data_IF_051752670073
#
_entry.id   IF_051752670073
#
_cell.length_a   1.000
_cell.length_b   1.000
_cell.length_c   1.000
_cell.angle_alpha   90.00
_cell.angle_beta   90.00
_cell.angle_gamma   90.00
#
_symmetry.space_group_name_H-M   'P 1'
#
loop_
_entity.id
_entity.type
_entity.pdbx_description
1 polymer ?
2 non-polymer ?
3 non-polymer ?
4 non-polymer ?
5 non-polymer ?
6 water ?
#
# COMPACT_ATOMS: atom_id res chain seq x y z
N UNK A 21 11.29 25.94 -13.75
CA UNK A 21 11.62 24.53 -13.55
C UNK A 21 10.45 23.62 -13.91
N UNK A 22 10.78 22.48 -14.51
CA UNK A 22 9.84 21.43 -14.85
C UNK A 22 9.00 21.03 -13.64
N UNK A 23 9.59 21.17 -12.46
CA UNK A 23 9.01 20.67 -11.21
C UNK A 23 8.07 21.65 -10.50
N UNK A 24 8.49 22.91 -10.39
CA UNK A 24 7.57 23.92 -9.84
C UNK A 24 6.40 24.07 -10.80
N UNK A 25 6.64 23.77 -12.07
CA UNK A 25 5.57 23.75 -13.05
C UNK A 25 4.60 22.64 -12.70
N UNK A 26 5.15 21.46 -12.42
CA UNK A 26 4.32 20.32 -12.02
C UNK A 26 3.52 20.66 -10.75
N UNK A 27 4.17 21.32 -9.80
CA UNK A 27 3.52 21.73 -8.56
C UNK A 27 2.35 22.69 -8.84
N UNK A 28 2.54 23.59 -9.79
CA UNK A 28 1.51 24.57 -10.13
C UNK A 28 0.29 23.93 -10.77
N UNK A 29 0.53 23.06 -11.75
CA UNK A 29 -0.56 22.36 -12.43
C UNK A 29 -1.35 21.58 -11.41
N UNK A 30 -0.65 20.93 -10.49
CA UNK A 30 -1.32 20.06 -9.54
C UNK A 30 -2.14 20.87 -8.54
N UNK A 31 -1.55 21.92 -7.99
CA UNK A 31 -2.24 22.71 -6.98
C UNK A 31 -3.46 23.44 -7.55
N UNK A 32 -3.40 23.76 -8.85
CA UNK A 32 -4.49 24.48 -9.51
C UNK A 32 -5.67 23.59 -9.92
N UNK A 33 -5.44 22.28 -10.03
CA UNK A 33 -6.43 21.36 -10.58
C UNK A 33 -7.69 21.14 -9.73
N UNK A 34 -8.81 20.86 -10.39
CA UNK A 34 -10.01 20.42 -9.70
C UNK A 34 -9.91 18.91 -9.57
N UNK A 35 -10.17 18.39 -8.38
CA UNK A 35 -10.00 16.98 -8.15
C UNK A 35 -11.35 16.34 -8.36
N UNK A 36 -11.43 15.46 -9.37
CA UNK A 36 -12.69 14.76 -9.65
C UNK A 36 -13.12 13.94 -8.46
N UNK A 37 -14.37 13.47 -8.45
CA UNK A 37 -14.87 12.66 -7.36
C UNK A 37 -14.26 11.26 -7.40
N UNK A 38 -14.32 10.60 -6.26
CA UNK A 38 -13.79 9.27 -6.12
C UNK A 38 -14.46 8.35 -7.14
N UNK A 39 -15.75 8.55 -7.33
CA UNK A 39 -16.53 7.73 -8.25
C UNK A 39 -16.05 7.90 -9.68
N UNK A 40 -15.80 9.13 -10.06
CA UNK A 40 -15.28 9.43 -11.39
C UNK A 40 -13.90 8.81 -11.60
N UNK A 41 -13.13 8.68 -10.53
CA UNK A 41 -11.74 8.23 -10.67
C UNK A 41 -11.64 6.73 -10.53
N UNK A 42 -12.74 6.10 -10.14
CA UNK A 42 -12.81 4.66 -10.07
C UNK A 42 -11.95 4.12 -8.96
N UNK A 43 -11.51 4.99 -8.06
CA UNK A 43 -10.62 4.55 -6.99
C UNK A 43 -11.30 3.74 -5.89
N UNK A 44 -12.63 3.61 -5.91
CA UNK A 44 -13.31 2.74 -4.95
C UNK A 44 -13.33 1.27 -5.37
N UNK A 45 -12.93 0.99 -6.59
CA UNK A 45 -13.02 -0.36 -7.15
C UNK A 45 -11.81 -1.21 -6.79
N UNK A 46 -12.05 -2.44 -6.38
CA UNK A 46 -10.96 -3.37 -6.13
C UNK A 46 -10.19 -3.73 -7.41
N UNK A 47 -10.83 -3.55 -8.55
CA UNK A 47 -10.23 -3.94 -9.83
C UNK A 47 -9.61 -2.75 -10.58
N UNK A 48 -9.49 -1.64 -9.87
CA UNK A 48 -8.85 -0.44 -10.40
C UNK A 48 -7.52 -0.70 -11.11
N UNK A 49 -7.21 0.10 -12.13
CA UNK A 49 -5.93 -0.04 -12.82
C UNK A 49 -5.38 1.32 -13.22
N UNK A 50 -4.07 1.46 -13.19
CA UNK A 50 -3.44 2.76 -13.36
C UNK A 50 -2.74 2.89 -14.71
N UNK A 51 -2.79 1.84 -15.52
CA UNK A 51 -2.01 1.81 -16.77
C UNK A 51 -2.26 2.98 -17.70
N UNK A 52 -3.48 3.51 -17.70
CA UNK A 52 -3.85 4.53 -18.66
C UNK A 52 -3.79 5.94 -18.06
N UNK A 53 -3.26 6.03 -16.84
CA UNK A 53 -3.25 7.29 -16.10
C UNK A 53 -1.89 7.94 -16.25
N UNK A 54 -1.88 9.27 -16.30
CA UNK A 54 -0.64 10.06 -16.32
C UNK A 54 -0.13 10.25 -14.89
N UNK A 55 1.11 10.70 -14.73
CA UNK A 55 1.60 11.01 -13.40
C UNK A 55 0.69 12.01 -12.70
N UNK A 56 0.36 13.10 -13.39
CA UNK A 56 -0.50 14.11 -12.81
C UNK A 56 -1.79 13.48 -12.32
N UNK A 57 -2.33 12.56 -13.11
CA UNK A 57 -3.60 11.94 -12.75
C UNK A 57 -3.48 11.08 -11.49
N UNK A 58 -2.34 10.43 -11.30
CA UNK A 58 -2.19 9.61 -10.11
C UNK A 58 -2.11 10.53 -8.90
N UNK A 59 -1.55 11.72 -9.11
CA UNK A 59 -1.46 12.66 -7.99
C UNK A 59 -2.84 13.14 -7.55
N UNK A 60 -3.73 13.38 -8.50
CA UNK A 60 -5.11 13.79 -8.20
C UNK A 60 -5.87 12.70 -7.47
N UNK A 61 -5.74 11.46 -7.95
CA UNK A 61 -6.38 10.36 -7.27
C UNK A 61 -5.91 10.35 -5.83
N UNK A 62 -4.63 10.64 -5.61
CA UNK A 62 -4.08 10.55 -4.26
C UNK A 62 -4.69 11.62 -3.35
N UNK A 63 -4.87 12.82 -3.88
CA UNK A 63 -5.52 13.87 -3.11
C UNK A 63 -6.94 13.46 -2.78
N UNK A 64 -7.62 12.87 -3.76
CA UNK A 64 -8.99 12.45 -3.50
C UNK A 64 -9.05 11.38 -2.40
N UNK A 65 -7.99 10.57 -2.30
CA UNK A 65 -7.96 9.55 -1.24
C UNK A 65 -7.86 10.19 0.16
N UNK A 66 -6.97 11.17 0.31
CA UNK A 66 -6.89 11.88 1.58
C UNK A 66 -8.19 12.60 1.91
N UNK A 67 -8.81 13.17 0.87
CA UNK A 67 -9.95 14.04 1.07
C UNK A 67 -11.17 13.25 1.50
N UNK A 68 -11.47 12.19 0.76
CA UNK A 68 -12.67 11.39 1.04
C UNK A 68 -12.52 10.46 2.23
N UNK A 69 -11.31 10.34 2.76
CA UNK A 69 -11.13 9.67 4.05
C UNK A 69 -11.29 10.74 5.14
N UNK A 70 -11.61 11.96 4.71
CA UNK A 70 -11.84 13.08 5.61
C UNK A 70 -10.62 13.50 6.41
N UNK A 71 -9.43 13.22 5.86
CA UNK A 71 -8.16 13.50 6.53
C UNK A 71 -7.68 14.95 6.37
N UNK A 72 -8.00 15.57 5.24
CA UNK A 72 -7.63 16.96 5.05
C UNK A 72 -8.36 17.83 6.07
N UNK A 73 -9.63 17.52 6.31
CA UNK A 73 -10.42 18.26 7.27
C UNK A 73 -9.99 18.01 8.72
N UNK A 74 -9.97 16.75 9.14
CA UNK A 74 -9.76 16.43 10.54
C UNK A 74 -8.39 16.90 11.03
N UNK A 75 -7.45 17.06 10.11
CA UNK A 75 -6.07 17.35 10.47
C UNK A 75 -5.57 18.61 9.79
N UNK A 76 -6.50 19.36 9.22
CA UNK A 76 -6.19 20.68 8.70
C UNK A 76 -4.94 20.68 7.82
N UNK A 77 -4.96 19.90 6.75
CA UNK A 77 -3.82 19.94 5.84
C UNK A 77 -4.04 21.05 4.84
N UNK A 78 -3.01 21.88 4.66
CA UNK A 78 -3.06 22.92 3.65
C UNK A 78 -2.84 22.28 2.29
N UNK A 79 -3.52 22.82 1.29
CA UNK A 79 -3.56 22.22 -0.04
C UNK A 79 -2.17 22.19 -0.67
N UNK A 80 -1.50 23.34 -0.66
CA UNK A 80 -0.17 23.43 -1.28
C UNK A 80 0.79 22.43 -0.65
N UNK A 81 0.65 22.21 0.66
CA UNK A 81 1.55 21.31 1.39
C UNK A 81 1.32 19.84 1.01
N UNK A 82 0.07 19.39 1.05
CA UNK A 82 -0.30 18.06 0.58
C UNK A 82 0.18 17.80 -0.86
N UNK A 83 -0.08 18.75 -1.75
CA UNK A 83 0.38 18.62 -3.13
C UNK A 83 1.89 18.49 -3.22
N UNK A 84 2.61 19.29 -2.44
CA UNK A 84 4.06 19.23 -2.49
C UNK A 84 4.52 17.87 -1.95
N UNK A 85 3.86 17.42 -0.89
CA UNK A 85 4.21 16.14 -0.26
C UNK A 85 4.06 14.95 -1.23
N UNK A 86 2.93 14.89 -1.91
CA UNK A 86 2.67 13.86 -2.89
C UNK A 86 3.74 13.87 -3.97
N UNK A 87 4.09 15.05 -4.46
CA UNK A 87 5.14 15.14 -5.49
C UNK A 87 6.50 14.70 -4.98
N UNK A 88 6.82 15.06 -3.73
CA UNK A 88 8.07 14.59 -3.12
C UNK A 88 8.09 13.07 -3.04
N UNK A 89 7.02 12.49 -2.51
CA UNK A 89 6.94 11.06 -2.44
C UNK A 89 7.14 10.51 -3.84
N UNK A 90 6.35 10.98 -4.80
CA UNK A 90 6.47 10.46 -6.17
C UNK A 90 7.90 10.58 -6.67
N UNK A 91 8.51 11.72 -6.43
CA UNK A 91 9.86 11.96 -6.92
C UNK A 91 10.89 10.98 -6.33
N UNK A 92 10.65 10.49 -5.12
CA UNK A 92 11.65 9.63 -4.48
C UNK A 92 11.48 8.13 -4.74
N UNK A 93 10.64 7.79 -5.70
CA UNK A 93 10.66 6.45 -6.26
C UNK A 93 11.47 6.54 -7.55
N UNK A 94 12.19 5.48 -7.90
CA UNK A 94 12.98 5.50 -9.14
C UNK A 94 12.19 4.93 -10.33
N UNK A 95 12.07 5.70 -11.41
CA UNK A 95 11.29 5.26 -12.57
C UNK A 95 11.94 4.11 -13.35
N UNK A 96 13.27 4.04 -13.31
CA UNK A 96 14.00 2.97 -13.99
C UNK A 96 13.76 1.58 -13.38
N UNK A 97 13.09 1.50 -12.24
CA UNK A 97 12.83 0.21 -11.62
C UNK A 97 11.46 -0.29 -12.07
N UNK A 98 11.41 -1.48 -12.62
CA UNK A 98 10.24 -1.87 -13.39
C UNK A 98 8.97 -2.04 -12.56
N UNK A 99 9.12 -2.57 -11.35
CA UNK A 99 7.93 -2.80 -10.54
C UNK A 99 7.91 -1.99 -9.25
N UNK A 100 9.02 -1.97 -8.52
CA UNK A 100 9.06 -1.23 -7.25
C UNK A 100 9.27 0.25 -7.47
N UNK A 101 8.23 0.90 -8.03
CA UNK A 101 8.28 2.32 -8.37
C UNK A 101 7.01 3.00 -7.87
N UNK A 102 6.83 4.26 -8.26
CA UNK A 102 5.70 5.02 -7.76
C UNK A 102 4.33 4.38 -8.04
N UNK A 103 4.15 3.78 -9.22
CA UNK A 103 2.87 3.16 -9.57
C UNK A 103 2.50 2.03 -8.61
N UNK A 104 3.50 1.24 -8.21
CA UNK A 104 3.28 0.25 -7.17
C UNK A 104 2.83 0.86 -5.83
N UNK A 105 3.43 1.96 -5.44
CA UNK A 105 3.06 2.61 -4.19
C UNK A 105 1.67 3.18 -4.33
N UNK A 106 1.41 3.77 -5.49
CA UNK A 106 0.11 4.35 -5.75
C UNK A 106 -1.00 3.29 -5.71
N UNK A 107 -0.75 2.16 -6.33
CA UNK A 107 -1.69 1.05 -6.29
C UNK A 107 -1.93 0.47 -4.89
N UNK A 108 -0.88 0.39 -4.11
CA UNK A 108 -1.01 -0.10 -2.75
C UNK A 108 -1.91 0.85 -1.97
N UNK A 109 -1.73 2.15 -2.20
CA UNK A 109 -2.58 3.15 -1.54
C UNK A 109 -4.04 3.05 -1.99
N UNK A 110 -4.24 2.88 -3.30
CA UNK A 110 -5.58 2.74 -3.83
C UNK A 110 -6.29 1.52 -3.25
N UNK A 111 -5.58 0.41 -3.14
CA UNK A 111 -6.18 -0.77 -2.55
C UNK A 111 -6.52 -0.54 -1.06
N UNK A 112 -5.64 0.13 -0.34
CA UNK A 112 -5.92 0.50 1.05
C UNK A 112 -7.22 1.31 1.08
N UNK A 113 -7.31 2.30 0.21
CA UNK A 113 -8.49 3.16 0.17
C UNK A 113 -9.75 2.34 -0.12
N UNK A 114 -9.65 1.40 -1.04
CA UNK A 114 -10.81 0.61 -1.42
C UNK A 114 -11.22 -0.35 -0.31
N UNK A 115 -10.26 -0.84 0.46
CA UNK A 115 -10.57 -1.74 1.56
C UNK A 115 -11.25 -0.96 2.67
N UNK A 116 -10.83 0.30 2.85
CA UNK A 116 -11.46 1.14 3.86
C UNK A 116 -12.87 1.55 3.48
N UNK A 117 -13.08 1.87 2.21
CA UNK A 117 -14.41 2.29 1.75
C UNK A 117 -15.27 1.08 1.35
N UNK A 118 -15.11 0.61 0.12
CA UNK A 118 -15.83 -0.56 -0.35
C UNK A 118 -15.75 -1.76 0.63
N UNK A 119 -14.55 -2.01 1.17
CA UNK A 119 -14.35 -3.15 2.08
C UNK A 119 -14.84 -2.87 3.49
N UNK A 120 -15.20 -1.61 3.75
CA UNK A 120 -15.87 -1.20 4.99
C UNK A 120 -15.00 -1.28 6.25
N UNK A 121 -13.69 -1.35 6.07
CA UNK A 121 -12.75 -1.38 7.18
C UNK A 121 -12.70 -0.03 7.91
N UNK A 122 -12.97 1.04 7.19
CA UNK A 122 -12.93 2.38 7.76
C UNK A 122 -13.50 2.42 9.16
N UNK A 123 -14.72 1.91 9.32
CA UNK A 123 -15.46 2.02 10.58
C UNK A 123 -14.80 1.29 11.74
N UNK A 124 -13.90 0.36 11.43
CA UNK A 124 -13.22 -0.42 12.46
C UNK A 124 -11.98 0.29 13.01
N UNK A 125 -11.59 1.43 12.44
CA UNK A 125 -10.32 2.06 12.81
C UNK A 125 -10.48 3.50 13.25
N UNK A 126 -9.46 4.05 13.91
CA UNK A 126 -9.47 5.47 14.26
C UNK A 126 -8.96 6.33 13.12
N UNK A 127 -9.32 7.61 13.15
CA UNK A 127 -8.78 8.56 12.18
C UNK A 127 -7.25 8.51 12.11
N UNK A 128 -6.58 8.50 13.26
CA UNK A 128 -5.12 8.49 13.28
C UNK A 128 -4.55 7.23 12.62
N UNK A 129 -5.21 6.09 12.84
CA UNK A 129 -4.80 4.85 12.19
C UNK A 129 -4.96 4.92 10.66
N UNK A 130 -6.09 5.45 10.22
CA UNK A 130 -6.37 5.59 8.81
C UNK A 130 -5.34 6.49 8.14
N UNK A 131 -5.08 7.63 8.79
CA UNK A 131 -4.08 8.58 8.35
C UNK A 131 -2.72 7.93 8.15
N UNK A 132 -2.33 7.09 9.10
CA UNK A 132 -1.02 6.45 9.10
C UNK A 132 -0.90 5.33 8.08
N UNK A 133 -1.99 4.59 7.86
CA UNK A 133 -2.04 3.57 6.82
C UNK A 133 -1.90 4.17 5.42
N UNK A 134 -2.62 5.26 5.17
CA UNK A 134 -2.57 5.89 3.86
C UNK A 134 -1.15 6.34 3.56
N UNK A 135 -0.53 7.01 4.53
CA UNK A 135 0.82 7.51 4.36
C UNK A 135 1.81 6.36 4.23
N UNK A 136 1.62 5.34 5.04
CA UNK A 136 2.49 4.17 4.98
C UNK A 136 2.38 3.46 3.63
N UNK A 137 1.16 3.27 3.13
CA UNK A 137 1.00 2.60 1.85
C UNK A 137 1.76 3.34 0.76
N UNK A 138 1.67 4.66 0.76
CA UNK A 138 2.35 5.46 -0.26
C UNK A 138 3.87 5.46 -0.12
N UNK A 139 4.37 5.32 1.10
CA UNK A 139 5.79 5.54 1.36
C UNK A 139 6.54 4.24 1.53
N UNK A 140 5.83 3.12 1.54
CA UNK A 140 6.39 1.89 2.10
C UNK A 140 7.54 1.29 1.29
N UNK A 141 7.76 1.77 0.07
CA UNK A 141 8.87 1.29 -0.73
C UNK A 141 9.77 2.42 -1.22
N UNK A 142 9.71 3.59 -0.58
CA UNK A 142 10.47 4.75 -1.01
C UNK A 142 11.95 4.44 -1.32
N UNK A 143 12.41 4.87 -2.48
CA UNK A 143 13.82 4.74 -2.88
C UNK A 143 14.28 3.29 -3.14
N UNK A 144 13.34 2.37 -3.33
CA UNK A 144 13.66 0.98 -3.70
C UNK A 144 14.53 0.95 -4.97
N UNK A 145 15.54 0.08 -5.00
CA UNK A 145 16.42 0.05 -6.17
C UNK A 145 16.22 -1.17 -7.08
N UNK A 146 15.34 -2.07 -6.66
CA UNK A 146 15.09 -3.31 -7.39
C UNK A 146 15.51 -4.45 -6.49
N UNK A 147 14.76 -5.54 -6.48
CA UNK A 147 15.08 -6.66 -5.60
C UNK A 147 16.50 -7.20 -5.80
N UNK A 148 17.08 -6.98 -6.98
CA UNK A 148 18.44 -7.44 -7.28
C UNK A 148 19.56 -6.48 -6.86
N UNK A 149 19.24 -5.48 -6.04
CA UNK A 149 20.27 -4.58 -5.52
C UNK A 149 20.33 -4.53 -4.00
N UNK A 150 21.49 -4.87 -3.45
CA UNK A 150 21.73 -4.86 -2.01
C UNK A 150 23.21 -5.01 -1.69
N UNK A 158 26.19 -2.14 5.54
CA UNK A 158 26.92 -1.59 6.70
C UNK A 158 26.77 -2.45 7.96
N UNK A 159 27.92 -2.82 8.53
CA UNK A 159 27.96 -3.56 9.78
C UNK A 159 27.04 -4.78 9.73
N UNK A 160 26.21 -4.93 10.76
CA UNK A 160 25.31 -6.08 10.88
C UNK A 160 23.90 -5.66 11.33
N UNK A 161 22.86 -5.92 10.52
CA UNK A 161 22.92 -6.73 9.29
C UNK A 161 23.25 -8.20 9.55
N UNK A 162 23.43 -8.55 10.82
CA UNK A 162 23.76 -9.91 11.18
C UNK A 162 22.54 -10.80 11.06
N UNK A 163 21.39 -10.29 11.52
CA UNK A 163 20.18 -11.10 11.62
C UNK A 163 18.92 -10.49 11.00
N UNK A 164 18.86 -10.46 9.68
CA UNK A 164 17.67 -9.96 8.96
C UNK A 164 17.28 -8.55 9.43
N UNK A 165 16.20 -8.47 10.19
CA UNK A 165 15.83 -7.25 10.90
C UNK A 165 15.21 -6.13 10.04
N UNK A 166 14.88 -6.45 8.78
CA UNK A 166 14.15 -5.51 7.92
C UNK A 166 14.94 -4.25 7.61
N UNK A 167 16.21 -4.41 7.26
CA UNK A 167 17.06 -3.27 6.96
C UNK A 167 16.47 -2.43 5.85
N UNK A 168 15.90 -3.10 4.87
CA UNK A 168 15.33 -2.44 3.72
C UNK A 168 14.16 -1.55 4.15
N UNK A 169 13.28 -2.10 4.97
CA UNK A 169 12.13 -1.36 5.44
C UNK A 169 12.51 -0.22 6.36
N UNK A 170 13.61 -0.37 7.12
CA UNK A 170 14.05 0.74 7.93
C UNK A 170 14.44 1.92 7.05
N UNK A 171 15.12 1.62 5.95
CA UNK A 171 15.46 2.64 4.97
C UNK A 171 14.20 3.34 4.38
N UNK A 172 13.21 2.56 3.99
CA UNK A 172 12.02 3.15 3.41
C UNK A 172 11.38 4.09 4.42
N UNK A 173 11.32 3.65 5.68
CA UNK A 173 10.70 4.47 6.70
C UNK A 173 11.50 5.75 6.97
N UNK A 174 12.83 5.64 7.00
CA UNK A 174 13.68 6.82 7.13
C UNK A 174 13.41 7.80 6.00
N UNK A 175 13.28 7.29 4.78
CA UNK A 175 12.94 8.14 3.62
C UNK A 175 11.63 8.86 3.84
N UNK A 176 10.62 8.10 4.25
CA UNK A 176 9.33 8.66 4.61
C UNK A 176 9.45 9.78 5.63
N UNK A 177 10.17 9.52 6.73
CA UNK A 177 10.37 10.50 7.80
C UNK A 177 11.01 11.80 7.29
N UNK A 178 12.08 11.67 6.52
CA UNK A 178 12.77 12.84 5.97
C UNK A 178 11.86 13.72 5.10
N UNK A 179 10.95 13.09 4.37
CA UNK A 179 10.02 13.84 3.56
C UNK A 179 8.97 14.53 4.43
N UNK A 180 8.45 13.80 5.40
CA UNK A 180 7.50 14.42 6.34
C UNK A 180 8.09 15.62 7.07
N UNK A 181 9.40 15.73 7.13
CA UNK A 181 10.02 16.84 7.85
C UNK A 181 10.58 17.92 6.93
N UNK A 182 10.54 17.71 5.62
CA UNK A 182 11.02 18.71 4.68
C UNK A 182 10.15 19.94 4.71
N UNK A 183 10.75 21.12 4.58
CA UNK A 183 9.99 22.38 4.55
C UNK A 183 8.99 22.34 3.42
N UNK A 184 7.78 22.84 3.67
CA UNK A 184 6.74 22.87 2.67
C UNK A 184 6.03 21.55 2.52
N UNK A 185 6.61 20.50 3.08
CA UNK A 185 6.07 19.16 2.93
C UNK A 185 5.42 18.58 4.18
N UNK A 186 5.14 19.40 5.17
CA UNK A 186 4.73 18.85 6.47
C UNK A 186 3.25 18.58 6.70
N UNK A 187 2.76 17.49 6.11
CA UNK A 187 1.33 17.22 6.16
C UNK A 187 0.80 16.86 7.56
N UNK A 188 1.71 16.60 8.51
CA UNK A 188 1.30 16.28 9.87
C UNK A 188 1.39 17.49 10.83
N UNK A 189 1.69 18.67 10.29
CA UNK A 189 1.87 19.86 11.12
C UNK A 189 0.62 20.18 11.94
N UNK A 190 -0.55 19.84 11.41
CA UNK A 190 -1.80 20.09 12.12
C UNK A 190 -2.05 19.18 13.31
N UNK A 191 -1.33 18.07 13.42
CA UNK A 191 -1.49 17.18 14.57
C UNK A 191 -0.83 17.79 15.82
N UNK A 192 -1.33 17.43 17.00
CA UNK A 192 -0.68 17.80 18.27
C UNK A 192 0.50 16.88 18.49
N UNK A 193 1.44 17.27 19.35
CA UNK A 193 2.65 16.45 19.52
C UNK A 193 2.33 14.99 19.89
N UNK A 194 1.32 14.78 20.73
CA UNK A 194 0.94 13.44 21.14
C UNK A 194 0.37 12.65 19.95
N UNK A 195 -0.49 13.29 19.16
CA UNK A 195 -1.03 12.63 17.98
C UNK A 195 0.08 12.34 17.00
N UNK A 196 1.03 13.27 16.88
CA UNK A 196 2.14 13.11 15.96
C UNK A 196 2.94 11.88 16.32
N UNK A 197 3.27 11.73 17.60
CA UNK A 197 4.09 10.60 18.02
C UNK A 197 3.38 9.28 17.78
N UNK A 198 2.08 9.24 18.07
CA UNK A 198 1.30 8.03 17.89
C UNK A 198 1.27 7.67 16.41
N UNK A 199 1.15 8.69 15.57
CA UNK A 199 1.03 8.47 14.14
C UNK A 199 2.31 7.93 13.53
N UNK A 200 3.45 8.51 13.93
CA UNK A 200 4.75 8.01 13.47
C UNK A 200 4.98 6.56 13.85
N UNK A 201 4.58 6.21 15.06
CA UNK A 201 4.76 4.84 15.53
C UNK A 201 3.94 3.90 14.65
N UNK A 202 2.69 4.26 14.39
CA UNK A 202 1.87 3.46 13.49
C UNK A 202 2.47 3.42 12.09
N UNK A 203 2.91 4.55 11.56
CA UNK A 203 3.51 4.54 10.23
C UNK A 203 4.71 3.61 10.18
N UNK A 204 5.53 3.67 11.21
CA UNK A 204 6.75 2.85 11.26
C UNK A 204 6.41 1.35 11.29
N UNK A 205 5.49 0.95 12.17
CA UNK A 205 5.11 -0.45 12.27
C UNK A 205 4.53 -0.92 10.95
N UNK A 206 3.66 -0.08 10.39
CA UNK A 206 3.04 -0.35 9.09
C UNK A 206 4.07 -0.58 8.00
N UNK A 207 5.10 0.26 7.92
CA UNK A 207 6.11 0.07 6.88
C UNK A 207 6.95 -1.17 7.15
N UNK A 208 7.28 -1.40 8.41
CA UNK A 208 8.08 -2.57 8.77
C UNK A 208 7.29 -3.84 8.51
N UNK A 209 5.97 -3.76 8.65
CA UNK A 209 5.10 -4.91 8.35
C UNK A 209 5.13 -5.37 6.89
N UNK A 210 5.58 -4.51 5.96
CA UNK A 210 5.65 -4.91 4.53
C UNK A 210 6.86 -5.81 4.20
N UNK A 211 7.59 -6.20 5.24
CA UNK A 211 8.66 -7.18 5.09
C UNK A 211 8.00 -8.57 5.18
N UNK A 212 8.05 -9.33 4.10
CA UNK A 212 7.36 -10.61 4.05
C UNK A 212 7.76 -11.55 5.19
N UNK A 213 9.04 -11.50 5.57
CA UNK A 213 9.52 -12.31 6.70
C UNK A 213 8.70 -12.02 7.97
N UNK A 214 8.56 -10.74 8.31
CA UNK A 214 7.73 -10.38 9.43
C UNK A 214 6.31 -10.87 9.24
N UNK A 215 5.82 -10.85 8.00
CA UNK A 215 4.45 -11.28 7.76
C UNK A 215 4.32 -12.78 8.04
N UNK A 216 5.29 -13.55 7.53
CA UNK A 216 5.31 -14.98 7.78
C UNK A 216 5.38 -15.27 9.28
N UNK A 217 6.20 -14.50 9.97
CA UNK A 217 6.39 -14.68 11.40
C UNK A 217 5.09 -14.53 12.18
N UNK A 218 4.25 -13.61 11.76
CA UNK A 218 3.13 -13.18 12.60
C UNK A 218 1.76 -13.69 12.19
N UNK A 219 1.66 -14.19 10.95
CA UNK A 219 0.35 -14.57 10.40
C UNK A 219 -0.32 -15.71 11.18
N UNK A 220 0.48 -16.67 11.63
CA UNK A 220 -0.02 -17.79 12.42
C UNK A 220 -0.92 -17.34 13.55
N UNK A 221 -0.41 -16.42 14.36
CA UNK A 221 -1.19 -15.86 15.44
C UNK A 221 -2.54 -15.35 14.95
N UNK A 222 -2.53 -14.64 13.83
CA UNK A 222 -3.72 -13.98 13.29
C UNK A 222 -4.71 -15.00 12.78
N UNK A 223 -4.22 -15.98 12.03
CA UNK A 223 -5.07 -17.05 11.50
C UNK A 223 -5.68 -17.85 12.63
N UNK A 224 -4.81 -18.29 13.54
CA UNK A 224 -5.23 -19.06 14.71
C UNK A 224 -6.35 -18.35 15.44
N UNK A 225 -6.24 -17.03 15.58
CA UNK A 225 -7.23 -16.24 16.31
C UNK A 225 -8.58 -16.18 15.59
N UNK A 226 -8.54 -16.10 14.26
CA UNK A 226 -9.77 -16.07 13.48
C UNK A 226 -10.42 -17.46 13.46
N UNK A 227 -9.58 -18.49 13.41
CA UNK A 227 -10.03 -19.87 13.53
C UNK A 227 -11.03 -20.00 14.70
N UNK A 228 -10.64 -19.47 15.85
CA UNK A 228 -11.38 -19.66 17.08
C UNK A 228 -12.46 -18.62 17.30
N UNK A 229 -12.71 -17.80 16.29
CA UNK A 229 -13.65 -16.69 16.42
C UNK A 229 -13.38 -15.91 17.71
N UNK A 230 -12.11 -15.79 18.05
CA UNK A 230 -11.68 -15.01 19.20
C UNK A 230 -11.17 -13.65 18.77
N UNK A 231 -10.95 -13.48 17.47
CA UNK A 231 -10.36 -12.26 16.97
C UNK A 231 -11.12 -11.03 17.45
N UNK A 232 -10.39 -10.02 17.90
CA UNK A 232 -10.99 -8.84 18.52
C UNK A 232 -10.16 -7.56 18.34
N UNK A 233 -10.77 -6.55 17.73
CA UNK A 233 -10.06 -5.32 17.41
C UNK A 233 -9.89 -4.38 18.59
N UNK A 234 -10.57 -4.68 19.69
CA UNK A 234 -10.49 -3.84 20.87
C UNK A 234 -9.16 -4.08 21.57
N UNK A 235 -8.61 -5.26 21.37
CA UNK A 235 -7.32 -5.57 21.95
C UNK A 235 -6.19 -4.90 21.15
N UNK A 236 -5.56 -3.89 21.75
CA UNK A 236 -4.44 -3.17 21.14
C UNK A 236 -3.42 -4.10 20.47
N UNK A 237 -3.13 -5.24 21.07
CA UNK A 237 -2.18 -6.15 20.47
C UNK A 237 -2.73 -6.67 19.14
N UNK A 238 -4.03 -6.93 19.13
CA UNK A 238 -4.68 -7.49 17.95
C UNK A 238 -4.89 -6.43 16.88
N UNK A 239 -5.30 -5.24 17.29
CA UNK A 239 -5.38 -4.10 16.37
C UNK A 239 -4.07 -3.96 15.59
N UNK A 240 -2.97 -3.87 16.31
CA UNK A 240 -1.65 -3.71 15.70
C UNK A 240 -1.37 -4.86 14.74
N UNK A 241 -1.80 -6.06 15.10
CA UNK A 241 -1.58 -7.23 14.25
C UNK A 241 -2.42 -7.12 12.98
N UNK A 242 -3.65 -6.64 13.14
CA UNK A 242 -4.54 -6.48 11.99
C UNK A 242 -3.98 -5.44 11.03
N UNK A 243 -3.58 -4.28 11.53
CA UNK A 243 -2.96 -3.26 10.66
C UNK A 243 -1.82 -3.86 9.85
N UNK A 244 -1.00 -4.70 10.47
CA UNK A 244 0.12 -5.32 9.77
C UNK A 244 -0.38 -6.21 8.65
N UNK A 245 -1.39 -7.02 8.96
CA UNK A 245 -1.94 -7.92 7.95
C UNK A 245 -2.53 -7.09 6.82
N UNK A 246 -3.25 -6.03 7.18
CA UNK A 246 -3.83 -5.13 6.20
C UNK A 246 -2.76 -4.60 5.23
N UNK A 247 -1.60 -4.19 5.74
CA UNK A 247 -0.54 -3.69 4.88
C UNK A 247 -0.07 -4.74 3.88
N UNK A 248 0.15 -5.96 4.35
CA UNK A 248 0.58 -7.01 3.43
C UNK A 248 -0.48 -7.23 2.34
N UNK A 249 -1.74 -7.25 2.74
CA UNK A 249 -2.83 -7.49 1.78
C UNK A 249 -2.81 -6.46 0.66
N UNK A 250 -2.63 -5.19 1.02
CA UNK A 250 -2.55 -4.14 -0.01
C UNK A 250 -1.29 -4.23 -0.84
N UNK A 251 -0.17 -4.46 -0.17
CA UNK A 251 1.13 -4.53 -0.79
C UNK A 251 1.14 -5.59 -1.90
N UNK A 252 0.38 -6.67 -1.68
CA UNK A 252 0.37 -7.78 -2.63
C UNK A 252 -0.81 -7.76 -3.61
N UNK A 253 -1.69 -6.75 -3.50
CA UNK A 253 -3.00 -6.77 -4.16
C UNK A 253 -2.98 -6.88 -5.70
N UNK A 254 -1.83 -6.65 -6.31
CA UNK A 254 -1.74 -6.86 -7.75
C UNK A 254 -2.15 -8.29 -8.09
N UNK A 255 -1.93 -9.22 -7.14
CA UNK A 255 -2.17 -10.63 -7.39
C UNK A 255 -3.67 -10.89 -7.46
N UNK A 256 -4.47 -9.89 -7.11
CA UNK A 256 -5.91 -10.07 -7.09
C UNK A 256 -6.63 -9.41 -8.27
N UNK A 257 -5.89 -8.75 -9.17
CA UNK A 257 -6.51 -7.98 -10.24
C UNK A 257 -7.12 -8.84 -11.36
N UNK A 258 -8.03 -8.26 -12.15
CA UNK A 258 -8.54 -9.00 -13.32
C UNK A 258 -7.42 -9.53 -14.21
N UNK A 259 -7.58 -10.78 -14.67
CA UNK A 259 -6.55 -11.47 -15.44
C UNK A 259 -5.70 -10.63 -16.40
N UNK A 260 -6.33 -9.86 -17.29
CA UNK A 260 -5.47 -9.16 -18.26
C UNK A 260 -4.52 -8.18 -17.57
N UNK A 261 -5.00 -7.54 -16.52
CA UNK A 261 -4.19 -6.65 -15.72
C UNK A 261 -3.13 -7.41 -14.91
N UNK A 262 -3.54 -8.46 -14.23
CA UNK A 262 -2.56 -9.28 -13.51
C UNK A 262 -1.45 -9.82 -14.42
N UNK A 263 -1.78 -10.29 -15.62
CA UNK A 263 -0.72 -10.71 -16.55
C UNK A 263 0.26 -9.58 -16.80
N UNK A 264 -0.27 -8.38 -16.91
CA UNK A 264 0.53 -7.22 -17.23
C UNK A 264 1.46 -6.92 -16.05
N UNK A 265 0.93 -6.95 -14.85
CA UNK A 265 1.76 -6.66 -13.68
C UNK A 265 2.79 -7.75 -13.50
N UNK A 266 2.38 -9.00 -13.64
CA UNK A 266 3.34 -10.10 -13.61
C UNK A 266 4.51 -9.83 -14.56
N UNK A 267 4.21 -9.20 -15.68
CA UNK A 267 5.27 -8.88 -16.63
C UNK A 267 6.29 -7.96 -15.99
N UNK A 268 5.80 -6.96 -15.28
CA UNK A 268 6.68 -5.97 -14.70
C UNK A 268 7.57 -6.64 -13.65
N UNK A 269 6.97 -7.49 -12.82
CA UNK A 269 7.68 -8.17 -11.75
C UNK A 269 8.78 -9.05 -12.32
N UNK A 270 8.45 -9.83 -13.34
CA UNK A 270 9.44 -10.67 -14.03
C UNK A 270 10.59 -9.85 -14.58
N UNK A 271 10.29 -8.70 -15.16
CA UNK A 271 11.35 -7.84 -15.67
C UNK A 271 12.29 -7.46 -14.54
N UNK A 272 11.73 -7.10 -13.39
CA UNK A 272 12.56 -6.71 -12.25
C UNK A 272 13.34 -7.90 -11.65
N UNK A 273 12.66 -9.03 -11.46
CA UNK A 273 13.28 -10.22 -10.88
C UNK A 273 14.42 -10.78 -11.71
N UNK A 274 14.43 -10.53 -13.01
CA UNK A 274 15.41 -11.16 -13.89
C UNK A 274 16.37 -10.20 -14.58
N UNK A 275 16.13 -8.88 -14.44
CA UNK A 275 17.09 -7.88 -14.90
C UNK A 275 17.29 -6.77 -13.87
N UNK A 297 10.47 -17.92 -17.81
CA UNK A 297 9.18 -17.61 -18.44
C UNK A 297 8.26 -18.84 -18.52
N UNK A 298 8.81 -19.99 -18.92
CA UNK A 298 8.06 -21.23 -18.86
C UNK A 298 7.84 -21.61 -17.40
N UNK A 299 8.79 -21.25 -16.53
CA UNK A 299 8.65 -21.52 -15.10
C UNK A 299 7.82 -20.48 -14.34
N UNK A 300 7.48 -19.37 -14.99
CA UNK A 300 6.75 -18.31 -14.30
C UNK A 300 5.35 -18.73 -13.80
N UNK A 301 4.57 -19.42 -14.63
CA UNK A 301 3.24 -19.77 -14.14
C UNK A 301 3.24 -20.58 -12.85
N UNK A 302 4.09 -21.60 -12.76
CA UNK A 302 4.14 -22.39 -11.55
C UNK A 302 4.63 -21.54 -10.39
N UNK A 303 5.60 -20.67 -10.63
CA UNK A 303 6.02 -19.71 -9.60
C UNK A 303 4.83 -18.90 -9.06
N UNK A 304 3.99 -18.40 -9.96
CA UNK A 304 2.82 -17.64 -9.56
C UNK A 304 1.88 -18.47 -8.69
N UNK A 305 1.69 -19.74 -9.06
CA UNK A 305 0.83 -20.64 -8.29
C UNK A 305 1.41 -20.85 -6.90
N UNK A 306 2.73 -21.04 -6.84
CA UNK A 306 3.42 -21.21 -5.57
C UNK A 306 3.24 -20.02 -4.65
N UNK A 307 3.46 -18.83 -5.21
CA UNK A 307 3.26 -17.60 -4.46
C UNK A 307 1.82 -17.45 -3.97
N UNK A 308 0.85 -17.79 -4.81
CA UNK A 308 -0.54 -17.65 -4.41
C UNK A 308 -0.89 -18.62 -3.27
N UNK A 309 -0.45 -19.87 -3.40
CA UNK A 309 -0.69 -20.85 -2.33
C UNK A 309 0.05 -20.54 -1.03
N UNK A 310 1.35 -20.30 -1.14
CA UNK A 310 2.17 -20.01 0.03
C UNK A 310 1.72 -18.77 0.80
N UNK A 311 1.42 -17.69 0.08
CA UNK A 311 1.23 -16.40 0.74
C UNK A 311 -0.18 -15.83 0.64
N UNK A 312 -0.70 -15.75 -0.57
CA UNK A 312 -1.88 -14.92 -0.82
C UNK A 312 -3.22 -15.46 -0.35
N UNK A 313 -3.58 -16.67 -0.75
CA UNK A 313 -4.92 -17.18 -0.43
C UNK A 313 -5.34 -17.01 1.02
N UNK A 314 -4.51 -17.47 1.95
CA UNK A 314 -4.93 -17.46 3.34
C UNK A 314 -5.16 -16.04 3.86
N UNK A 315 -4.23 -15.15 3.56
CA UNK A 315 -4.37 -13.76 3.91
C UNK A 315 -5.70 -13.20 3.42
N UNK A 316 -6.02 -13.38 2.13
CA UNK A 316 -7.27 -12.83 1.62
C UNK A 316 -8.51 -13.56 2.19
N UNK A 317 -8.36 -14.83 2.54
CA UNK A 317 -9.44 -15.53 3.24
C UNK A 317 -9.65 -14.89 4.61
N UNK A 318 -8.58 -14.77 5.38
CA UNK A 318 -8.63 -14.11 6.69
C UNK A 318 -9.24 -12.70 6.62
N UNK A 319 -8.82 -11.89 5.66
CA UNK A 319 -9.36 -10.56 5.55
C UNK A 319 -10.87 -10.60 5.28
N UNK A 320 -11.32 -11.61 4.53
CA UNK A 320 -12.74 -11.75 4.20
C UNK A 320 -13.56 -12.06 5.44
N UNK A 321 -13.05 -12.97 6.27
CA UNK A 321 -13.63 -13.25 7.58
C UNK A 321 -13.81 -12.00 8.43
N UNK A 322 -12.78 -11.16 8.50
CA UNK A 322 -12.86 -9.92 9.26
C UNK A 322 -13.93 -9.00 8.67
N UNK A 323 -13.99 -8.93 7.36
CA UNK A 323 -14.93 -8.06 6.67
C UNK A 323 -15.36 -8.64 5.34
N UNK A 324 -16.58 -9.18 5.33
CA UNK A 324 -17.10 -9.94 4.20
C UNK A 324 -16.97 -9.15 2.90
N UNK A 325 -17.07 -7.83 3.00
CA UNK A 325 -17.03 -6.97 1.82
C UNK A 325 -15.66 -6.89 1.12
N UNK A 326 -14.63 -7.45 1.74
CA UNK A 326 -13.32 -7.55 1.09
C UNK A 326 -13.21 -8.79 0.21
N UNK A 327 -14.34 -9.46 0.00
CA UNK A 327 -14.39 -10.71 -0.76
C UNK A 327 -13.83 -10.62 -2.19
N UNK A 328 -14.06 -9.49 -2.88
CA UNK A 328 -13.53 -9.37 -4.24
C UNK A 328 -12.02 -9.58 -4.33
N UNK A 329 -11.29 -9.23 -3.27
CA UNK A 329 -9.86 -9.51 -3.25
C UNK A 329 -9.60 -11.00 -3.30
N UNK A 330 -10.31 -11.75 -2.46
CA UNK A 330 -10.16 -13.20 -2.39
C UNK A 330 -10.60 -13.82 -3.71
N UNK A 331 -11.76 -13.36 -4.20
CA UNK A 331 -12.29 -13.90 -5.44
C UNK A 331 -11.31 -13.67 -6.58
N UNK A 332 -10.80 -12.45 -6.72
CA UNK A 332 -9.89 -12.13 -7.81
C UNK A 332 -8.63 -12.98 -7.71
N UNK A 333 -8.18 -13.19 -6.49
CA UNK A 333 -6.99 -14.01 -6.26
C UNK A 333 -7.22 -15.48 -6.70
N UNK A 334 -8.39 -16.03 -6.40
CA UNK A 334 -8.71 -17.42 -6.80
C UNK A 334 -8.77 -17.58 -8.30
N UNK A 335 -9.38 -16.63 -8.98
CA UNK A 335 -9.50 -16.70 -10.43
C UNK A 335 -8.13 -16.70 -11.05
N UNK A 336 -7.24 -15.88 -10.51
CA UNK A 336 -5.89 -15.84 -11.03
C UNK A 336 -5.12 -17.13 -10.80
N UNK A 337 -5.39 -17.80 -9.70
CA UNK A 337 -4.72 -19.07 -9.47
C UNK A 337 -5.13 -20.04 -10.57
N UNK A 338 -6.42 -20.07 -10.86
CA UNK A 338 -6.94 -20.96 -11.88
C UNK A 338 -6.23 -20.69 -13.20
N UNK A 339 -6.11 -19.43 -13.58
CA UNK A 339 -5.47 -19.09 -14.85
C UNK A 339 -4.01 -19.50 -14.91
N UNK A 340 -3.23 -19.15 -13.89
CA UNK A 340 -1.81 -19.48 -13.90
C UNK A 340 -1.61 -20.98 -13.86
N UNK A 341 -2.48 -21.67 -13.12
CA UNK A 341 -2.42 -23.13 -13.03
C UNK A 341 -2.60 -23.79 -14.41
N UNK A 342 -3.55 -23.27 -15.20
CA UNK A 342 -3.74 -23.74 -16.57
C UNK A 342 -2.51 -23.52 -17.46
N UNK A 343 -1.84 -22.39 -17.31
CA UNK A 343 -0.63 -22.14 -18.07
C UNK A 343 0.47 -23.06 -17.59
N UNK A 344 0.44 -23.38 -16.30
CA UNK A 344 1.51 -24.15 -15.69
C UNK A 344 1.70 -25.52 -16.35
N UNK A 345 0.74 -25.92 -17.18
CA UNK A 345 0.91 -27.12 -18.01
C UNK A 345 0.72 -26.84 -19.51
X LIG B 1 12.46 -6.03 -0.39
X LIG B 1 12.40 -6.32 -1.74
X LIG B 1 11.48 -6.76 0.47
X LIG B 1 11.59 -6.65 1.85
X LIG B 1 12.05 -7.72 2.62
X LIG B 1 13.50 -8.06 2.54
X LIG B 1 13.94 -9.16 3.26
X LIG C 1 5.73 -3.07 -1.85
X LIG D 1 8.88 -3.55 -0.07
X LIG E 1 10.04 -14.69 -3.80
X LIG E 1 11.02 -14.24 -2.77
X LIG E 1 10.59 -13.06 -2.06
X LIG E 1 11.58 -12.51 -1.12
X LIG E 1 9.23 -13.10 -1.63
X LIG E 1 8.30 -13.48 -2.73
X LIG E 1 8.70 -14.73 -3.31
X LIG E 1 7.58 -15.71 -4.01
X LIG E 1 6.32 -15.69 -3.20
X LIG E 1 8.10 -17.11 -4.11
X LIG E 1 7.31 -15.07 -5.67
X LIG E 1 6.45 -14.01 -5.90
X LIG E 1 7.99 -15.64 -6.74
X LIG E 1 7.79 -15.14 -8.03
X LIG E 1 6.92 -14.07 -8.25
X LIG E 1 6.74 -13.60 -9.52
X LIG E 1 7.44 -14.11 -10.61
X LIG E 1 7.26 -13.25 -11.80
X LIG E 1 5.78 -12.88 -11.97
X LIG E 1 6.27 -13.49 -7.17
X LIG E 1 5.33 -12.38 -7.33
X LIG E 1 5.25 -11.39 -6.39
X LIG E 1 4.31 -10.37 -6.52
X LIG E 1 3.96 -9.16 -5.73
X LIG E 1 2.60 -8.76 -6.20
X LIG E 1 2.49 -9.21 -7.60
X LIG E 1 3.41 -10.40 -7.66
X LIG E 1 3.52 -11.45 -8.61
X LIG E 1 2.67 -11.47 -9.70
X LIG E 1 4.47 -12.42 -8.42
#
# INVERSE_FOLDING_TARGET
>A
MGSSHHHHHHSSGLVPRGSHMEETRELQSLAAAVVPSAQTLKITDFSFSDFELSDLETALCTIRMFTDLNLVQNFQMKHEVLCRWILSVKKNYRKNVAYHNWRHAFNTAQCMFAALKAGKIQNKLTDLEILALLIAALSHDLDHRGVNNSYIQRSEHPLAQLYCHSIMEHHHFDQCLMILNSPGNQILSGLSIEEYKTTLKIIKQAILATDLALYIKRRGEFFELIRKNQFNLEDPHQKELFLAMLMTACDLSAITKPWPIQQRIAELVATEFFDQGDRERKELNIEPTDLMNREKKNKIPSMQVGFIDAICLQLYEALTHVSEDCFPLLDGCRKNRQKWQALAEQQ
>B hetero
1 PEG C1 O1 C2 O2 C3 C4 O4
>C hetero
1 ZN ZN
>D hetero
1 MG MG
>E hetero
1 NI5 CAP CAN NBB CAB CAO CAQ NBC SBD OAD OAE CAU CAH CAF CAG CAW OAT CAK CAI CAA CAX CAY NAR CAV CAL CAJ CAM CAZ CBA OAC NAS
#
